data_IF_392776612589
#
_entry.id   IF_392776612589
#
_cell.length_a   1.000
_cell.length_b   1.000
_cell.length_c   1.000
_cell.angle_alpha   90.00
_cell.angle_beta   90.00
_cell.angle_gamma   90.00
#
_symmetry.space_group_name_H-M   'P 1'
#
loop_
_entity.id
_entity.type
_entity.pdbx_description
1 polymer ?
#
# COMPACT_ATOMS: atom_id res chain seq x y z
N UNK A 1 -48.16 -41.10 19.38
CA UNK A 1 -48.26 -42.68 19.31
C UNK A 1 -49.54 -42.39 18.13
N UNK A 2 -49.16 -42.35 16.95
CA UNK A 2 -48.04 -42.92 16.04
C UNK A 2 -48.94 -44.40 15.43
N UNK A 3 -49.01 -44.21 14.11
CA UNK A 3 -47.97 -43.82 12.93
C UNK A 3 -48.73 -43.54 11.57
N UNK A 4 -48.63 -42.67 10.90
CA UNK A 4 -48.71 -42.49 9.21
C UNK A 4 -47.13 -43.32 8.84
N UNK A 5 -48.11 -44.36 7.83
CA UNK A 5 -47.33 -45.10 6.96
C UNK A 5 -47.75 -44.29 5.16
N UNK A 6 -46.78 -43.71 4.98
CA UNK A 6 -46.21 -43.72 3.01
C UNK A 6 -47.10 -44.38 2.18
N UNK A 7 -46.71 -43.59 1.10
CA UNK A 7 -46.81 -43.96 -0.55
C UNK A 7 -47.99 -43.61 -0.90
N UNK A 8 -48.17 -43.31 -2.33
CA UNK A 8 -47.57 -42.76 -3.59
C UNK A 8 -48.25 -42.44 -4.67
N UNK A 9 -47.73 -41.77 -5.54
CA UNK A 9 -48.39 -41.96 -6.97
C UNK A 9 -48.58 -40.20 -6.95
N UNK A 10 -48.63 -39.97 -8.46
CA UNK A 10 -47.95 -39.96 -9.77
C UNK A 10 -47.23 -38.83 -10.73
N UNK A 11 -46.44 -38.81 -11.52
CA UNK A 11 -46.44 -39.04 -12.67
C UNK A 11 -45.08 -38.53 -13.62
N UNK A 12 -44.90 -39.51 -14.76
CA UNK A 12 -44.21 -39.86 -15.55
C UNK A 12 -43.62 -38.82 -16.44
N UNK A 13 -42.19 -38.84 -16.84
CA UNK A 13 -41.77 -38.73 -18.62
C UNK A 13 -40.18 -38.63 -18.69
N UNK A 14 -39.84 -39.15 -19.19
CA UNK A 14 -38.25 -39.79 -19.86
C UNK A 14 -37.96 -38.51 -20.34
N UNK A 15 -36.82 -38.12 -20.67
CA UNK A 15 -35.38 -37.70 -21.50
C UNK A 15 -34.38 -37.85 -21.42
N UNK A 16 -33.27 -38.69 -22.16
CA UNK A 16 -31.83 -39.09 -22.01
C UNK A 16 -31.47 -37.77 -22.75
N UNK A 17 -29.99 -37.24 -22.00
CA UNK A 17 -28.82 -36.63 -22.95
C UNK A 17 -28.09 -36.99 -21.87
N UNK A 18 -26.93 -36.99 -21.84
CA UNK A 18 -25.42 -37.13 -22.19
C UNK A 18 -24.57 -36.06 -21.32
N UNK A 19 -23.73 -36.74 -20.71
CA UNK A 19 -22.92 -36.64 -19.77
C UNK A 19 -21.68 -35.72 -20.83
N UNK A 20 -21.35 -34.48 -20.70
CA UNK A 20 -20.08 -34.03 -21.66
C UNK A 20 -19.79 -33.41 -20.18
N UNK A 21 -18.04 -34.15 -20.23
CA UNK A 21 -17.15 -33.06 -19.38
C UNK A 21 -17.39 -31.87 -19.39
N UNK A 22 -16.98 -31.12 -18.60
CA UNK A 22 -17.02 -29.41 -18.96
C UNK A 22 -14.97 -29.42 -18.14
N UNK A 23 -13.96 -29.28 -19.48
CA UNK A 23 -13.32 -29.61 -19.25
C UNK A 23 -12.48 -28.56 -18.91
N UNK A 24 -12.37 -28.09 -17.26
CA UNK A 24 -11.42 -27.15 -17.05
C UNK A 24 -10.29 -26.34 -17.70
N UNK A 25 -10.48 -25.06 -17.73
CA UNK A 25 -9.51 -24.37 -17.90
C UNK A 25 -7.95 -24.75 -17.65
N UNK A 26 -6.92 -25.51 -18.31
CA UNK A 26 -5.89 -25.47 -18.12
C UNK A 26 -5.03 -24.76 -17.70
N UNK A 27 -5.08 -23.26 -16.06
CA UNK A 27 -4.33 -22.35 -16.09
C UNK A 27 -2.53 -22.99 -16.21
N UNK A 28 -2.02 -22.04 -17.21
CA UNK A 28 -0.40 -22.52 -17.61
C UNK A 28 0.22 -22.19 -16.01
N UNK A 29 -0.12 -22.66 -15.39
CA UNK A 29 1.30 -22.39 -13.84
C UNK A 29 2.43 -22.18 -14.64
N UNK A 30 2.51 -20.80 -15.01
CA UNK A 30 3.86 -20.15 -15.44
C UNK A 30 4.76 -20.76 -13.74
N UNK A 31 5.22 -21.95 -14.00
CA UNK A 31 6.53 -22.42 -13.03
C UNK A 31 7.46 -21.13 -12.65
N UNK A 32 6.62 -20.06 -11.97
CA UNK A 32 8.31 -19.29 -11.05
C UNK A 32 9.15 -20.65 -10.47
N UNK A 33 9.99 -20.89 -11.07
CA UNK A 33 10.93 -22.07 -10.94
C UNK A 33 11.41 -21.27 -9.09
N UNK A 34 10.62 -21.93 -8.11
CA UNK A 34 10.95 -21.64 -7.12
C UNK A 34 12.12 -22.88 -6.66
N UNK A 35 13.42 -22.35 -6.88
CA UNK A 35 14.23 -22.52 -6.13
C UNK A 35 14.29 -23.10 -4.96
N UNK A 36 13.20 -24.44 -4.47
CA UNK A 36 13.01 -24.76 -3.17
C UNK A 36 14.43 -25.92 -3.29
N UNK A 37 15.45 -25.17 -2.65
CA UNK A 37 16.69 -25.87 -1.74
C UNK A 37 18.01 -25.27 -2.16
N UNK A 38 17.62 -24.35 -2.76
CA UNK A 38 18.72 -23.23 -2.68
C UNK A 38 19.41 -22.72 -1.26
N UNK A 39 20.26 -22.94 -0.73
CA UNK A 39 20.69 -21.96 0.29
C UNK A 39 20.81 -20.60 -0.04
N UNK A 40 19.85 -19.84 1.16
CA UNK A 40 19.83 -18.15 0.70
C UNK A 40 21.26 -17.34 1.40
N UNK A 41 21.82 -16.71 0.75
CA UNK A 41 23.38 -16.18 0.92
C UNK A 41 22.98 -15.26 2.34
N UNK A 42 23.90 -15.66 3.07
CA UNK A 42 23.56 -14.23 4.58
C UNK A 42 24.08 -13.26 3.96
N UNK A 43 23.11 -12.06 4.75
CA UNK A 43 23.87 -10.89 4.65
C UNK A 43 25.32 -10.39 4.42
N UNK A 44 26.27 -11.01 5.31
CA UNK A 44 27.49 -10.86 5.50
C UNK A 44 28.27 -11.20 3.72
N UNK A 45 27.66 -12.61 3.51
CA UNK A 45 28.30 -12.75 2.33
C UNK A 45 27.17 -11.71 1.00
N UNK A 46 26.54 -11.29 1.12
CA UNK A 46 25.59 -10.09 0.69
C UNK A 46 26.58 -8.57 0.01
N UNK A 47 27.22 -8.29 1.44
CA UNK A 47 27.98 -7.51 1.78
C UNK A 47 29.75 -7.52 0.89
N UNK A 48 29.89 -8.37 1.20
CA UNK A 48 31.52 -9.04 1.12
C UNK A 48 31.70 -9.37 -0.44
N UNK A 49 30.92 -10.24 -0.81
CA UNK A 49 30.87 -10.21 -2.10
C UNK A 49 31.64 -9.81 -2.97
N UNK A 50 32.20 -10.23 -3.64
CA UNK A 50 33.33 -9.22 -4.73
C UNK A 50 33.26 -8.85 -6.09
N UNK A 51 31.53 -9.77 -6.63
CA UNK A 51 31.24 -9.40 -7.79
C UNK A 51 31.08 -8.06 -8.15
N UNK A 52 30.54 -7.61 -9.45
CA UNK A 52 30.40 -6.59 -10.45
C UNK A 52 29.22 -5.49 -9.98
N UNK A 53 28.49 -6.53 -9.40
CA UNK A 53 27.34 -5.50 -8.95
C UNK A 53 27.08 -4.86 -7.49
N UNK A 54 27.14 -3.50 -7.06
CA UNK A 54 26.77 -2.84 -5.47
C UNK A 54 26.51 -3.72 -4.65
N UNK A 55 26.48 -3.34 -3.58
CA UNK A 55 26.15 -4.41 -2.34
C UNK A 55 24.72 -3.69 -2.34
N UNK A 56 23.69 -3.09 -2.78
CA UNK A 56 22.71 -2.88 -2.32
C UNK A 56 21.99 -3.10 -3.41
N UNK A 57 22.47 -3.35 -5.08
CA UNK A 57 21.65 -4.10 -6.23
C UNK A 57 22.06 -5.52 -5.43
N UNK A 58 22.54 -6.22 -4.97
CA UNK A 58 22.46 -7.84 -4.53
C UNK A 58 21.45 -7.63 -3.75
N UNK A 59 21.10 -6.92 -2.65
CA UNK A 59 20.37 -6.81 -1.63
C UNK A 59 19.09 -7.10 -2.08
N UNK A 60 18.52 -6.25 -2.97
CA UNK A 60 17.39 -5.61 -4.02
C UNK A 60 16.63 -7.02 -4.44
N UNK A 61 17.56 -8.25 -4.80
CA UNK A 61 17.59 -8.87 -5.57
C UNK A 61 17.09 -10.45 -4.68
N UNK A 62 16.79 -9.92 -3.33
CA UNK A 62 16.63 -10.83 -1.92
C UNK A 62 15.22 -10.04 -0.99
N UNK A 63 15.57 -8.51 -1.44
CA UNK A 63 14.08 -8.05 -0.58
C UNK A 63 12.74 -8.73 -0.92
N UNK A 64 12.15 -9.10 -0.46
CA UNK A 64 10.65 -9.42 -1.02
C UNK A 64 10.36 -8.07 -1.18
N UNK A 65 10.01 -8.14 -2.51
CA UNK A 65 9.10 -7.33 -3.11
C UNK A 65 7.47 -7.51 -2.13
N UNK A 66 7.41 -6.27 -1.59
CA UNK A 66 6.09 -6.51 -1.21
C UNK A 66 4.87 -6.17 -2.06
N UNK A 67 4.36 -7.25 -2.42
CA UNK A 67 3.00 -7.57 -3.24
C UNK A 67 1.75 -7.25 -1.82
N UNK A 68 0.56 -6.86 -2.15
CA UNK A 68 -0.03 -6.75 -1.32
C UNK A 68 -0.46 -8.09 -1.33
N UNK A 69 -0.44 -8.75 -0.11
CA UNK A 69 -1.19 -9.89 0.22
C UNK A 69 -2.66 -9.68 0.04
N UNK A 70 -3.50 -9.90 -1.15
CA UNK A 70 -4.87 -10.26 -0.20
C UNK A 70 -5.78 -10.88 0.86
N UNK A 71 -6.22 -10.40 0.90
CA UNK A 71 -6.67 -11.20 2.37
C UNK A 71 -6.79 -13.17 2.15
N UNK A 72 -6.85 -13.75 2.46
CA UNK A 72 -6.83 -14.92 2.34
C UNK A 72 -8.91 -15.30 2.16
N UNK A 73 -8.79 -16.24 1.05
CA UNK A 73 -11.10 -16.02 1.15
C UNK A 73 -11.23 -16.86 2.35
N UNK A 74 -10.54 -18.16 3.11
CA UNK A 74 -10.75 -18.81 4.77
C UNK A 74 -10.76 -17.56 5.32
N UNK A 75 -10.35 -16.53 5.61
CA UNK A 75 -10.34 -15.68 6.60
C UNK A 75 -11.65 -14.02 6.45
N UNK A 76 -12.37 -14.25 5.34
CA UNK A 76 -13.50 -13.69 4.88
C UNK A 76 -14.52 -14.19 5.23
N UNK A 77 -15.26 -13.25 6.44
CA UNK A 77 -16.82 -13.82 7.02
C UNK A 77 -17.63 -13.31 6.31
N UNK A 78 -18.78 -14.51 6.27
CA UNK A 78 -19.50 -13.92 5.35
C UNK A 78 -20.68 -12.47 6.03
N UNK A 79 -21.06 -11.86 5.03
CA UNK A 79 -21.56 -9.97 6.13
C UNK A 79 -20.66 -8.87 6.10
N UNK A 80 -19.18 -9.38 6.37
CA UNK A 80 -18.10 -8.94 7.11
C UNK A 80 -17.71 -7.70 5.94
N UNK A 81 -17.54 -8.11 4.67
CA UNK A 81 -17.39 -7.28 3.73
C UNK A 81 -18.03 -7.20 2.80
N UNK A 82 -18.48 -5.26 2.24
CA UNK A 82 -19.52 -4.99 0.98
C UNK A 82 -18.16 -5.04 0.26
N UNK A 83 -18.52 -5.98 -1.19
CA UNK A 83 -17.83 -5.69 -2.45
C UNK A 83 -18.55 -4.54 -2.99
N UNK A 84 -17.10 -4.17 -3.36
CA UNK A 84 -17.13 -2.48 -3.96
C UNK A 84 -17.41 -3.11 -5.72
N UNK A 85 -18.20 -1.97 -6.77
CA UNK A 85 -18.10 -2.14 -7.70
C UNK A 85 -16.89 -0.92 -8.24
N UNK A 86 -16.08 -1.16 -8.58
CA UNK A 86 -14.82 -0.28 -9.25
C UNK A 86 -15.17 -0.14 -11.19
N UNK A 87 -15.32 0.92 -11.09
CA UNK A 87 -15.84 2.00 -12.61
C UNK A 87 -14.80 0.93 -14.01
N UNK A 88 -15.13 0.72 -14.56
CA UNK A 88 -14.13 -0.16 -15.43
C UNK A 88 -12.77 0.67 -16.09
N UNK A 89 -13.52 2.01 -16.35
CA UNK A 89 -11.92 2.76 -17.08
C UNK A 89 -11.32 3.63 -16.02
N UNK A 90 -11.40 3.19 -14.69
CA UNK A 90 -10.48 3.78 -13.23
C UNK A 90 -9.39 3.89 -13.73
N UNK A 91 -8.88 2.26 -13.99
CA UNK A 91 -7.45 2.51 -13.73
C UNK A 91 -7.13 3.29 -15.47
N UNK A 92 -7.45 3.43 -16.54
CA UNK A 92 -7.24 3.93 -17.91
C UNK A 92 -7.40 5.71 -17.59
N UNK A 93 -8.14 6.12 -16.80
CA UNK A 93 -7.90 7.41 -16.38
C UNK A 93 -6.82 7.95 -15.66
N UNK A 94 -6.08 6.69 -15.07
CA UNK A 94 -4.99 7.08 -14.09
C UNK A 94 -4.98 7.65 -12.56
N UNK A 95 -4.03 8.09 -12.16
CA UNK A 95 -3.99 8.12 -10.86
C UNK A 95 -5.20 9.15 -9.88
N UNK A 96 -5.17 10.52 -10.84
CA UNK A 96 -6.35 11.35 -10.23
C UNK A 96 -8.00 10.90 -10.44
N UNK A 97 -7.95 9.46 -11.55
CA UNK A 97 -9.12 9.36 -11.41
C UNK A 97 -9.68 8.60 -9.96
N UNK A 98 -8.34 7.30 -9.62
CA UNK A 98 -8.63 6.76 -8.80
C UNK A 98 -8.40 7.77 -7.33
N UNK A 99 -7.76 8.27 -7.19
CA UNK A 99 -8.10 9.35 -5.87
C UNK A 99 -9.75 9.73 -5.48
N UNK A 100 -9.90 10.65 -7.17
CA UNK A 100 -11.56 11.34 -6.62
C UNK A 100 -12.33 10.51 -6.50
N UNK A 101 -12.24 9.01 -7.28
CA UNK A 101 -13.52 7.90 -7.02
C UNK A 101 -13.49 7.44 -5.67
N UNK A 102 -11.98 7.40 -4.97
CA UNK A 102 -11.43 6.89 -3.39
C UNK A 102 -12.01 8.25 -2.43
N UNK A 103 -11.82 9.23 -2.50
CA UNK A 103 -12.56 10.87 -1.53
C UNK A 103 -14.03 10.09 -1.92
N UNK A 104 -14.61 10.00 -2.89
CA UNK A 104 -16.16 10.37 -3.25
C UNK A 104 -16.57 9.02 -2.18
N UNK A 105 -16.14 7.64 -2.53
CA UNK A 105 -16.67 6.50 -1.72
C UNK A 105 -16.56 6.40 -0.33
N UNK A 106 -15.11 7.46 0.31
CA UNK A 106 -14.81 7.73 1.77
C UNK A 106 -15.44 8.85 2.51
N UNK A 107 -16.37 9.66 1.95
CA UNK A 107 -17.11 10.34 1.95
C UNK A 107 -18.61 10.12 1.72
N UNK A 108 -18.88 9.22 1.23
CA UNK A 108 -20.04 8.17 1.58
C UNK A 108 -20.00 7.40 2.33
N UNK A 109 -18.94 6.62 2.69
CA UNK A 109 -18.99 5.46 4.19
C UNK A 109 -19.04 6.61 5.09
N UNK A 110 -18.45 7.59 5.16
CA UNK A 110 -18.87 8.86 6.60
C UNK A 110 -19.63 9.21 6.87
N UNK A 111 -20.70 9.53 5.94
CA UNK A 111 -22.19 10.34 6.04
C UNK A 111 -22.77 9.35 6.58
N UNK A 112 -22.82 8.03 5.69
CA UNK A 112 -23.99 7.05 6.48
C UNK A 112 -23.31 6.58 7.93
N UNK A 113 -22.04 6.29 7.89
CA UNK A 113 -21.91 6.11 9.41
C UNK A 113 -22.24 7.48 10.48
N UNK A 114 -22.02 8.79 10.22
CA UNK A 114 -22.32 9.45 10.93
C UNK A 114 -24.03 10.20 11.21
N UNK A 115 -24.66 9.72 10.11
CA UNK A 115 -26.47 9.94 10.15
C UNK A 115 -26.08 10.97 9.49
N UNK A 116 -25.19 12.18 9.19
CA UNK A 116 -25.15 13.36 8.63
C UNK A 116 -25.05 13.31 7.04
N UNK A 117 -26.05 14.96 7.27
CA UNK A 117 -25.85 15.19 5.29
C UNK A 117 -24.50 15.45 4.78
N UNK A 118 -24.32 15.21 3.12
CA UNK A 118 -22.75 15.03 2.51
C UNK A 118 -21.74 16.46 3.26
N UNK A 119 -22.77 17.37 3.29
CA UNK A 119 -22.07 18.86 3.28
C UNK A 119 -21.61 19.11 4.83
N UNK A 120 -21.69 18.41 5.73
CA UNK A 120 -21.11 18.28 7.32
C UNK A 120 -19.41 17.21 7.14
N UNK A 121 -19.01 16.63 6.06
CA UNK A 121 -18.09 15.91 6.53
C UNK A 121 -16.66 16.98 5.48
N UNK A 122 -15.76 16.74 6.89
CA UNK A 122 -14.47 17.63 6.00
C UNK A 122 -14.36 17.44 4.89
N UNK A 123 -14.16 18.65 3.96
CA UNK A 123 -13.35 18.41 2.27
C UNK A 123 -12.51 17.76 2.35
N UNK A 124 -12.03 17.20 1.61
CA UNK A 124 -10.52 16.52 1.56
C UNK A 124 -10.40 17.50 0.22
N UNK A 125 -8.91 17.61 0.49
CA UNK A 125 -8.20 17.97 -0.68
C UNK A 125 -7.59 17.10 -1.70
N UNK A 126 -8.24 16.96 -2.84
CA UNK A 126 -7.96 16.56 -3.90
C UNK A 126 -6.32 16.75 -4.51
N UNK A 127 -5.97 17.92 -4.68
CA UNK A 127 -4.77 18.06 -5.31
C UNK A 127 -3.59 17.83 -4.09
N UNK A 128 -3.65 17.67 -2.34
CA UNK A 128 -2.89 17.13 -1.94
C UNK A 128 -2.85 15.85 -1.50
N UNK A 129 -4.47 14.98 -2.10
CA UNK A 129 -4.23 13.55 -1.88
C UNK A 129 -3.74 12.68 -3.02
N UNK A 130 -3.95 13.67 -4.21
CA UNK A 130 -3.60 13.02 -5.53
C UNK A 130 -1.47 13.17 -4.97
N UNK A 131 -1.07 14.02 -4.89
CA UNK A 131 0.47 14.56 -4.26
C UNK A 131 0.68 13.19 -3.74
N UNK A 132 0.04 12.76 -2.19
CA UNK A 132 0.26 11.96 -1.18
C UNK A 132 0.51 10.26 -1.97
N UNK A 133 -0.67 10.16 -2.94
CA UNK A 133 -0.84 8.95 -3.58
C UNK A 133 0.95 8.83 -4.48
N UNK A 134 1.16 10.06 -5.16
CA UNK A 134 2.52 9.57 -5.90
C UNK A 134 3.29 9.58 -5.29
N UNK A 135 3.74 10.20 -4.14
CA UNK A 135 4.71 10.40 -3.08
C UNK A 135 4.58 8.85 -2.51
N UNK A 136 3.39 8.01 -2.25
CA UNK A 136 3.33 6.63 -2.12
C UNK A 136 4.02 5.52 -2.96
N UNK A 137 3.48 5.85 -4.06
CA UNK A 137 3.68 5.30 -5.08
C UNK A 137 5.59 4.80 -5.14
N UNK A 138 6.09 6.51 -5.41
CA UNK A 138 6.91 6.30 -5.48
C UNK A 138 8.15 5.64 -4.81
N UNK A 139 7.99 5.67 -3.09
CA UNK A 139 8.47 5.64 -2.70
C UNK A 139 8.18 3.79 -2.56
N UNK A 140 7.10 3.20 -2.66
CA UNK A 140 6.88 1.72 -2.89
C UNK A 140 7.84 1.20 -3.80
N UNK A 141 7.49 1.64 -5.19
CA UNK A 141 8.39 1.00 -6.15
C UNK A 141 9.97 1.08 -6.09
N UNK A 142 10.51 1.76 -5.13
CA UNK A 142 11.82 2.36 -4.90
C UNK A 142 12.30 1.28 -3.69
N UNK A 143 11.23 -0.15 -3.43
CA UNK A 143 11.26 -1.11 -2.51
C UNK A 143 10.87 -0.81 -0.80
N UNK A 144 10.70 0.45 -0.41
CA UNK A 144 10.64 0.59 0.62
C UNK A 144 8.83 0.18 1.61
N UNK A 145 8.77 -0.41 2.35
CA UNK A 145 7.39 -0.45 3.13
C UNK A 145 7.19 1.30 3.80
N UNK A 146 5.79 1.54 3.31
CA UNK A 146 5.16 2.64 3.78
C UNK A 146 4.06 2.36 4.09
N UNK A 147 3.94 2.91 5.42
CA UNK A 147 2.75 3.01 6.14
C UNK A 147 1.76 4.61 6.68
N UNK A 148 0.67 4.75 6.53
CA UNK A 148 -0.21 5.72 6.82
C UNK A 148 -0.61 5.78 8.44
N UNK A 149 0.55 5.28 9.40
CA UNK A 149 0.65 5.47 10.61
C UNK A 149 0.85 6.88 11.49
N UNK A 150 1.64 7.36 10.41
CA UNK A 150 2.61 8.65 10.24
C UNK A 150 1.91 9.77 11.02
N UNK A 151 -0.05 10.05 11.42
CA UNK A 151 -0.53 10.81 11.74
C UNK A 151 -0.18 10.69 13.11
N UNK A 152 0.18 10.19 14.21
CA UNK A 152 0.39 10.29 15.62
C UNK A 152 2.07 11.01 15.94
N UNK A 153 3.04 11.01 14.59
CA UNK A 153 4.09 11.59 14.62
C UNK A 153 4.19 12.79 13.82
N UNK A 154 3.05 13.31 13.51
CA UNK A 154 2.93 15.04 12.90
C UNK A 154 3.35 14.47 11.17
N UNK A 155 3.48 13.45 10.41
CA UNK A 155 3.66 13.22 9.33
C UNK A 155 2.54 12.26 8.44
N UNK A 156 2.96 12.37 6.97
CA UNK A 156 1.84 11.68 6.14
C UNK A 156 1.85 10.27 6.00
N UNK A 157 3.33 9.55 6.42
CA UNK A 157 3.79 8.45 5.96
C UNK A 157 4.72 7.65 6.87
N UNK A 158 4.94 6.81 7.16
CA UNK A 158 6.19 6.41 7.89
C UNK A 158 7.24 5.10 6.87
N UNK A 159 7.98 5.75 6.98
CA UNK A 159 8.93 4.84 5.44
C UNK A 159 10.30 3.45 6.35
N UNK A 160 9.54 2.56 6.16
CA UNK A 160 10.55 1.45 6.76
C UNK A 160 11.56 0.75 5.41
N UNK A 161 12.82 0.43 5.83
CA UNK A 161 14.13 -0.05 5.01
C UNK A 161 13.75 -1.79 4.31
N UNK A 162 12.41 -1.86 5.24
CA UNK A 162 11.93 -3.68 4.93
C UNK A 162 10.74 -3.61 5.83
N UNK A 163 10.16 -4.84 5.62
CA UNK A 163 8.96 -5.37 6.30
C UNK A 163 8.64 -4.79 8.46
N UNK A 164 7.96 -4.09 7.93
CA UNK A 164 7.70 -3.20 9.67
C UNK A 164 7.30 -4.52 10.85
N UNK A 165 7.49 -5.53 10.38
CA UNK A 165 7.42 -6.81 11.53
C UNK A 165 8.92 -6.68 11.84
N UNK A 166 9.88 -6.55 10.92
CA UNK A 166 11.16 -6.75 11.68
C UNK A 166 12.01 -5.16 11.41
N UNK A 167 11.54 -4.52 10.98
CA UNK A 167 12.42 -3.02 10.86
C UNK A 167 11.32 -2.01 11.77
N UNK A 168 12.18 -1.00 12.46
CA UNK A 168 11.74 -0.10 12.93
C UNK A 168 11.40 1.13 11.62
N UNK A 169 10.30 2.18 11.70
CA UNK A 169 10.26 2.76 10.70
C UNK A 169 11.67 3.92 10.80
N UNK A 170 12.52 4.64 9.90
CA UNK A 170 13.39 5.56 9.49
C UNK A 170 13.14 6.52 9.56
N UNK A 171 12.13 6.60 8.58
CA UNK A 171 11.80 8.55 8.76
C UNK A 171 10.14 8.65 8.84
N UNK A 172 10.01 9.85 9.16
CA UNK A 172 8.67 10.13 9.25
C UNK A 172 8.91 11.41 7.31
N UNK A 173 7.33 10.66 7.02
CA UNK A 173 7.49 11.78 5.55
C UNK A 173 6.77 12.49 5.47
N UNK A 174 6.79 13.62 5.33
CA UNK A 174 5.98 15.05 5.41
C UNK A 174 5.86 15.43 3.70
N UNK A 175 4.65 15.51 3.03
CA UNK A 175 4.40 15.65 1.81
C UNK A 175 3.37 17.02 1.89
N UNK A 176 4.25 17.92 0.53
CA UNK A 176 3.57 19.23 0.29
C UNK A 176 4.39 19.58 -0.83
N UNK A 177 3.51 20.33 -1.65
CA UNK A 177 3.52 20.84 -2.91
C UNK A 177 4.80 22.03 -2.91
N UNK A 178 5.65 21.86 -4.18
CA UNK A 178 6.86 22.99 -4.01
C UNK A 178 6.70 24.34 -3.55
N UNK A 179 5.70 24.86 -3.76
CA UNK A 179 4.72 26.15 -3.74
C UNK A 179 4.41 26.45 -2.49
N UNK A 180 4.12 25.49 -1.50
CA UNK A 180 3.91 25.53 -0.21
C UNK A 180 4.38 26.74 0.48
N UNK A 181 4.50 27.14 1.63
CA UNK A 181 4.56 28.58 2.11
C UNK A 181 5.00 27.12 3.43
N UNK A 182 6.27 27.23 3.94
CA UNK A 182 6.90 26.38 5.14
C UNK A 182 6.96 27.41 6.27
N UNK A 183 6.36 26.81 7.63
CA UNK A 183 5.83 28.05 8.72
C UNK A 183 7.22 27.12 9.58
N UNK A 184 8.41 28.09 9.78
CA UNK A 184 9.45 27.43 10.50
C UNK A 184 8.92 26.90 12.16
N UNK A 185 8.10 27.31 12.69
CA UNK A 185 7.58 26.79 13.59
C UNK A 185 7.06 25.75 13.64
N UNK A 186 6.30 25.06 12.43
CA UNK A 186 6.02 24.44 12.50
C UNK A 186 6.88 22.62 12.35
N UNK A 187 7.75 23.26 10.94
CA UNK A 187 9.10 22.82 10.42
C UNK A 187 9.83 22.31 12.19
N UNK A 188 10.11 23.32 12.72
CA UNK A 188 11.08 23.05 13.78
C UNK A 188 10.40 21.95 15.28
N UNK A 189 9.22 22.03 15.22
CA UNK A 189 8.10 21.08 16.05
C UNK A 189 8.27 19.60 14.87
N UNK A 190 8.19 19.40 14.22
CA UNK A 190 8.21 18.29 13.18
C UNK A 190 9.69 17.69 13.10
N UNK A 191 10.74 18.74 13.15
CA UNK A 191 12.19 18.11 13.28
C UNK A 191 12.71 17.52 15.19
N UNK A 192 11.88 18.23 16.13
CA UNK A 192 12.08 17.94 17.56
C UNK A 192 10.93 16.69 17.67
N UNK A 193 9.78 16.35 17.06
CA UNK A 193 9.65 15.25 16.99
C UNK A 193 10.27 13.76 16.45
N UNK A 194 10.27 14.11 15.02
CA UNK A 194 10.92 13.01 14.40
C UNK A 194 12.80 13.09 15.39
N UNK A 195 13.39 13.55 15.65
CA UNK A 195 14.88 13.63 16.48
C UNK A 195 14.19 12.97 17.80
N UNK A 196 13.18 13.01 18.68
CA UNK A 196 12.68 12.47 20.01
C UNK A 196 12.18 10.84 19.84
N UNK A 197 11.74 10.74 18.91
CA UNK A 197 11.53 9.18 18.29
C UNK A 197 12.86 9.00 17.12
N UNK A 198 14.04 9.21 16.99
CA UNK A 198 15.01 8.47 16.63
C UNK A 198 14.58 8.30 14.86
N UNK A 199 14.42 9.04 14.35
CA UNK A 199 13.75 8.86 12.91
C UNK A 199 13.91 10.48 12.04
N UNK A 200 14.61 10.23 10.69
CA UNK A 200 14.68 11.34 9.98
C UNK A 200 13.74 11.92 9.86
N UNK A 201 13.31 13.47 9.23
CA UNK A 201 12.12 13.97 8.76
C UNK A 201 12.56 14.15 7.14
N UNK A 202 11.57 13.68 6.47
CA UNK A 202 11.76 13.66 5.30
C UNK A 202 10.13 14.46 4.71
N UNK A 203 11.02 15.34 4.25
CA UNK A 203 10.00 16.23 3.10
C UNK A 203 10.23 15.68 1.78
N UNK A 204 9.06 15.49 1.09
CA UNK A 204 8.98 14.97 -0.56
C UNK A 204 7.75 15.82 -1.07
N UNK A 205 9.00 16.19 -1.74
CA UNK A 205 7.74 17.78 -2.97
C UNK A 205 7.67 17.34 -3.99
N UNK A 206 6.70 17.45 -5.09
CA UNK A 206 6.59 17.21 -6.23
C UNK A 206 5.34 18.22 -6.71
N UNK A 207 4.97 18.78 -7.97
CA UNK A 207 4.35 19.63 -8.52
C UNK A 207 3.23 18.51 -8.91
N UNK A 208 1.71 19.13 -8.87
CA UNK A 208 0.66 18.20 -9.08
C UNK A 208 -0.53 17.92 -10.71
N UNK A 209 0.25 18.86 -11.32
CA UNK A 209 -0.12 19.47 -12.94
C UNK A 209 1.28 18.70 -13.78
N UNK A 210 1.21 18.16 -15.12
CA UNK A 210 1.60 17.79 -16.53
C UNK A 210 3.46 17.92 -16.59
N UNK A 211 4.26 17.34 -16.55
CA UNK A 211 5.46 16.88 -17.23
C UNK A 211 6.44 16.31 -16.40
N UNK A 212 5.58 15.14 -15.41
CA UNK A 212 6.44 14.46 -14.65
C UNK A 212 7.77 14.82 -14.22
N UNK A 213 7.66 16.39 -13.16
CA UNK A 213 8.53 16.71 -12.38
C UNK A 213 9.09 15.59 -11.31
N UNK A 214 10.02 14.98 -11.09
CA UNK A 214 10.49 14.05 -10.16
C UNK A 214 9.91 14.33 -8.87
N UNK A 215 9.77 13.63 -7.92
CA UNK A 215 9.70 13.99 -6.53
C UNK A 215 10.87 14.34 -6.00
N UNK A 216 11.28 15.37 -5.22
CA UNK A 216 12.26 16.04 -4.63
C UNK A 216 12.08 15.42 -3.09
N UNK A 217 12.85 14.25 -2.87
CA UNK A 217 13.09 14.09 -1.17
C UNK A 217 14.03 15.34 -0.25
N UNK A 218 13.89 16.06 0.65
CA UNK A 218 14.93 16.59 1.01
C UNK A 218 14.81 15.79 2.30
N UNK A 219 15.96 15.21 3.26
CA UNK A 219 16.30 15.10 4.35
C UNK A 219 16.90 15.74 5.56
N UNK A 220 15.90 15.85 6.39
CA UNK A 220 16.32 17.09 7.42
C UNK A 220 16.46 16.18 8.91
N UNK A 221 17.76 16.50 9.30
CA UNK A 221 18.20 16.39 10.18
C UNK A 221 17.88 17.40 11.89
N UNK A 222 18.21 16.83 13.03
CA UNK A 222 18.17 17.68 14.04
C UNK A 222 19.75 17.62 14.42
N UNK A 223 20.87 18.47 13.90
CA UNK A 223 22.61 18.12 14.77
C UNK A 223 22.31 19.60 15.78
N UNK A 224 22.76 18.14 16.78
CA UNK A 224 23.31 18.75 17.87
C UNK A 224 24.96 19.41 17.61
N UNK A 225 25.38 20.21 18.62
CA UNK A 225 26.83 20.46 18.12
C UNK A 225 27.79 19.75 18.40
N UNK A 226 27.43 18.39 18.18
CA UNK A 226 28.39 16.65 17.95
C UNK A 226 27.62 15.82 17.03
N UNK A 227 27.41 15.76 16.04
CA UNK A 227 27.61 14.41 15.15
C UNK A 227 27.82 14.70 13.82
N UNK A 228 28.83 14.06 13.41
CA UNK A 228 29.23 13.79 11.97
C UNK A 228 27.61 12.47 11.11
N UNK A 229 26.89 12.87 10.70
CA UNK A 229 25.92 12.10 10.06
C UNK A 229 26.08 12.25 8.54
N UNK A 230 26.10 11.26 7.92
CA UNK A 230 26.42 10.70 7.05
C UNK A 230 24.60 10.56 6.20
N UNK A 231 24.53 11.30 5.03
CA UNK A 231 23.64 11.38 4.84
C UNK A 231 22.77 9.93 3.60
N UNK A 232 21.72 9.47 3.74
CA UNK A 232 21.31 7.98 3.08
C UNK A 232 20.54 8.06 1.75
N UNK A 233 20.32 9.57 1.40
CA UNK A 233 19.61 10.11 0.05
C UNK A 233 19.54 11.42 0.38
#
# INVERSE_FOLDING_TARGET
MDDEDSSEGAVESTSQQQDEAEEEPTVKKTEEESTVGARQPTLDELITSSGGQTPTERLQAYVPIHRPRATPREWRRPGEHQQLEVPADLHADGLPAIVRWLITLSAKARASAACMPDSAVPKVDEEETILKCRVFADLWSKGFCVTGSAMKMGGDFLLYPGDPLFYHASHIVCVAPPTSQLKLAQLSTSLRIANSVRKVLLLATSAVKEGEEPIMYTSLYWTGSNSSITPIL
#
